data_IF_927572247371
#
_entry.id   IF_927572247371
#
_cell.length_a   1.000
_cell.length_b   1.000
_cell.length_c   1.000
_cell.angle_alpha   90.00
_cell.angle_beta   90.00
_cell.angle_gamma   90.00
#
_symmetry.space_group_name_H-M   'P 1'
#
loop_
_entity.id
_entity.type
_entity.pdbx_description
1 polymer ?
#
# COMPACT_ATOMS: atom_id res chain seq x y z
N UNK A 1 -17.78 1.88 20.28
CA UNK A 1 -16.86 2.14 17.83
C UNK A 1 -16.12 3.03 18.32
N UNK A 2 -14.85 2.68 17.45
CA UNK A 2 -13.56 3.07 17.92
C UNK A 2 -13.34 4.67 16.43
N UNK A 3 -14.05 5.94 16.44
CA UNK A 3 -13.34 6.58 15.34
C UNK A 3 -11.99 6.49 14.29
N UNK A 4 -11.98 6.30 13.47
CA UNK A 4 -10.69 5.62 12.55
C UNK A 4 -11.21 7.26 11.60
N UNK A 5 -9.78 7.89 10.79
CA UNK A 5 -10.02 9.47 10.55
C UNK A 5 -11.30 9.19 9.19
N UNK A 6 -11.60 7.89 8.52
CA UNK A 6 -12.53 7.67 7.12
C UNK A 6 -14.05 7.23 7.40
N UNK A 7 -14.76 7.22 8.38
CA UNK A 7 -15.65 6.57 8.61
C UNK A 7 -15.40 5.80 9.95
N UNK A 8 -16.84 5.05 10.03
CA UNK A 8 -17.19 4.26 10.96
C UNK A 8 -16.72 2.30 10.73
N UNK A 9 -15.26 2.32 10.97
CA UNK A 9 -14.87 0.72 10.68
C UNK A 9 -14.85 0.29 11.76
N UNK A 10 -15.57 -0.92 11.80
CA UNK A 10 -15.91 -1.95 12.92
C UNK A 10 -14.43 -2.29 12.67
N UNK A 11 -13.80 -2.14 14.36
CA UNK A 11 -12.77 -2.95 14.35
C UNK A 11 -12.54 -3.71 15.68
N UNK A 12 -11.91 -5.09 15.68
CA UNK A 12 -11.72 -5.98 16.67
C UNK A 12 -10.48 -6.23 16.69
N UNK A 13 -10.42 -6.66 18.13
CA UNK A 13 -9.10 -7.09 18.73
C UNK A 13 -8.84 -8.37 18.22
N UNK A 14 -7.70 -8.60 18.10
CA UNK A 14 -6.81 -10.23 17.09
C UNK A 14 -7.32 -11.03 18.48
N UNK A 15 -8.13 -12.08 18.10
CA UNK A 15 -8.54 -13.38 18.29
C UNK A 15 -7.33 -13.98 18.62
N UNK A 16 -6.54 -15.21 19.55
CA UNK A 16 -5.64 -15.98 19.51
C UNK A 16 -5.02 -16.58 18.20
N UNK A 17 -6.72 -17.16 17.51
CA UNK A 17 -5.74 -17.65 16.06
C UNK A 17 -5.30 -16.79 14.82
N UNK A 18 -6.09 -15.30 15.00
CA UNK A 18 -5.36 -14.16 14.28
C UNK A 18 -3.50 -13.63 14.57
N UNK A 19 -3.61 -14.01 15.73
CA UNK A 19 -2.42 -13.42 15.98
C UNK A 19 -1.40 -14.32 15.74
N UNK A 20 -1.70 -15.95 15.58
CA UNK A 20 -1.17 -16.63 14.86
C UNK A 20 -1.12 -16.91 13.52
N UNK A 21 -2.17 -16.73 13.12
CA UNK A 21 -2.05 -15.67 11.35
C UNK A 21 -0.59 -15.08 11.36
N UNK A 22 -0.90 -13.91 11.91
CA UNK A 22 0.17 -12.68 12.39
C UNK A 22 1.49 -13.17 11.83
N UNK A 23 1.81 -13.88 13.03
CA UNK A 23 2.85 -14.80 13.47
C UNK A 23 3.89 -15.09 12.25
N UNK A 24 2.81 -15.98 11.64
CA UNK A 24 3.32 -16.17 9.94
C UNK A 24 3.38 -15.15 8.79
N UNK A 25 2.81 -14.32 9.02
CA UNK A 25 3.17 -13.10 8.21
C UNK A 25 4.18 -11.83 8.34
N UNK A 26 4.85 -11.95 9.81
CA UNK A 26 5.52 -10.97 10.33
C UNK A 26 6.97 -10.79 9.86
N UNK A 27 7.57 -11.37 8.61
CA UNK A 27 8.48 -11.55 8.55
C UNK A 27 8.49 -10.76 7.25
N UNK A 28 6.99 -11.12 6.35
CA UNK A 28 6.70 -10.69 5.36
C UNK A 28 6.31 -9.19 4.85
N UNK A 29 5.77 -8.89 6.42
CA UNK A 29 4.88 -7.76 6.95
C UNK A 29 6.07 -7.09 7.02
N UNK A 30 7.54 -6.68 7.24
CA UNK A 30 8.71 -6.28 7.80
C UNK A 30 9.13 -6.29 6.69
N UNK A 31 9.41 -7.47 6.08
CA UNK A 31 10.41 -7.22 4.83
C UNK A 31 9.75 -6.28 3.96
N UNK A 32 8.93 -6.02 3.67
CA UNK A 32 7.42 -5.19 2.64
C UNK A 32 7.57 -3.74 3.50
N UNK A 33 7.71 -3.39 4.42
CA UNK A 33 8.15 -1.79 5.48
C UNK A 33 9.60 -1.32 4.79
N UNK A 34 10.49 -2.02 4.95
CA UNK A 34 11.64 -2.27 5.17
C UNK A 34 11.68 -1.89 3.44
N UNK A 35 11.37 -2.46 2.32
CA UNK A 35 11.28 -2.00 1.17
C UNK A 35 10.48 -0.18 0.52
N UNK A 36 9.23 -0.39 1.40
CA UNK A 36 8.72 1.11 1.78
C UNK A 36 10.06 2.34 2.14
N UNK A 37 10.07 1.98 2.92
CA UNK A 37 10.72 2.19 3.67
C UNK A 37 11.98 3.20 3.37
N UNK A 38 12.80 2.30 2.70
CA UNK A 38 14.24 2.50 1.83
C UNK A 38 13.87 2.91 0.28
N UNK A 39 12.87 2.57 -0.34
CA UNK A 39 12.98 2.73 -1.77
C UNK A 39 11.77 3.82 -1.93
N UNK A 40 10.44 3.63 -0.98
CA UNK A 40 9.47 4.64 -1.62
C UNK A 40 9.41 5.83 -0.73
N UNK A 41 9.96 5.74 0.64
CA UNK A 41 9.39 6.91 1.60
C UNK A 41 10.15 8.17 1.15
N UNK A 42 9.83 9.25 1.57
CA UNK A 42 10.30 10.72 1.24
C UNK A 42 11.19 11.38 -0.14
N UNK A 43 10.20 10.08 -1.32
CA UNK A 43 10.59 9.81 -2.87
C UNK A 43 9.63 10.74 -3.30
N UNK A 44 9.72 11.36 -4.18
CA UNK A 44 8.75 11.54 -5.30
C UNK A 44 8.79 10.23 -6.20
N UNK A 45 7.69 9.65 -6.57
CA UNK A 45 7.61 8.31 -7.73
C UNK A 45 6.83 8.93 -8.70
N UNK A 46 8.36 8.45 -10.06
CA UNK A 46 7.02 9.12 -10.86
C UNK A 46 7.08 7.52 -11.88
N UNK A 47 5.57 7.47 -12.14
CA UNK A 47 5.28 6.15 -13.00
C UNK A 47 5.19 6.84 -14.34
N UNK A 48 5.62 6.08 -15.10
CA UNK A 48 5.42 6.53 -16.63
C UNK A 48 4.49 5.40 -17.64
N UNK A 49 3.36 5.58 -18.33
CA UNK A 49 3.47 4.81 -19.24
C UNK A 49 3.24 5.48 -20.97
N UNK A 50 2.54 4.91 -22.41
CA UNK A 50 3.09 5.68 -23.13
C UNK A 50 2.41 6.79 -23.04
N UNK A 51 0.89 6.72 -22.45
CA UNK A 51 0.32 7.81 -22.39
C UNK A 51 -0.24 8.93 -21.69
N UNK A 52 0.51 8.32 -19.99
CA UNK A 52 0.22 9.22 -18.53
C UNK A 52 1.82 9.06 -17.92
N UNK A 53 1.61 10.34 -17.05
CA UNK A 53 2.58 10.29 -16.24
C UNK A 53 1.89 10.38 -14.53
N UNK A 54 2.08 9.62 -13.73
CA UNK A 54 1.48 9.80 -12.51
C UNK A 54 3.03 9.83 -11.34
N UNK A 55 2.76 10.95 -10.68
CA UNK A 55 3.24 11.16 -9.84
C UNK A 55 2.65 10.80 -8.15
N UNK A 56 3.45 9.77 -7.37
CA UNK A 56 2.92 9.32 -5.98
C UNK A 56 4.04 10.03 -4.98
N UNK A 57 3.13 10.05 -4.06
CA UNK A 57 3.81 10.30 -2.73
C UNK A 57 3.37 9.04 -1.54
N UNK A 58 4.20 8.66 -1.20
CA UNK A 58 4.06 7.66 0.44
C UNK A 58 4.30 8.40 1.51
N UNK A 59 3.27 8.32 2.31
CA UNK A 59 3.65 9.16 3.57
C UNK A 59 3.66 8.39 4.91
N UNK A 60 4.18 7.96 5.90
CA UNK A 60 4.37 7.24 7.13
C UNK A 60 2.65 6.60 7.40
N UNK A 61 2.01 7.87 7.74
CA UNK A 61 0.78 7.57 7.88
C UNK A 61 -0.17 6.75 6.85
N UNK A 62 -0.03 7.03 5.89
CA UNK A 62 -0.57 6.32 4.86
C UNK A 62 -0.86 4.56 5.49
N UNK A 63 0.95 4.16 5.25
CA UNK A 63 1.21 2.66 5.01
C UNK A 63 0.99 1.95 6.28
N UNK A 64 0.51 2.23 7.51
CA UNK A 64 -0.32 1.01 8.47
C UNK A 64 -1.60 1.09 7.94
N UNK A 65 -2.34 1.62 6.66
CA UNK A 65 -3.45 1.96 6.39
C UNK A 65 -3.70 0.27 5.01
N UNK A 66 -2.32 0.02 4.42
CA UNK A 66 -2.59 -0.47 3.44
C UNK A 66 -2.62 -1.97 3.90
N UNK A 67 -1.42 -1.90 4.94
CA UNK A 67 -1.71 -3.25 5.96
C UNK A 67 -3.22 -3.80 6.12
N UNK A 68 -3.78 -3.12 6.72
CA UNK A 68 -5.25 -3.22 7.10
C UNK A 68 -4.75 -2.80 8.56
N UNK A 69 -3.89 -2.53 9.26
CA UNK A 69 -3.24 -2.50 10.92
C UNK A 69 -4.04 -1.41 11.59
N UNK A 70 -4.61 -1.52 12.35
CA UNK A 70 -5.05 -0.29 13.39
C UNK A 70 -4.70 -0.74 15.03
N UNK A 71 -4.06 0.28 15.57
CA UNK A 71 -4.03 0.44 17.39
C UNK A 71 -4.68 2.05 17.69
N UNK A 72 -4.78 1.79 19.55
CA UNK A 72 -5.04 2.80 19.60
C UNK A 72 -3.89 3.63 19.50
N UNK A 73 -4.28 4.90 20.05
CA UNK A 73 -3.50 6.08 19.68
C UNK A 73 -2.73 6.74 18.33
N UNK A 74 -1.90 7.27 18.40
CA UNK A 74 -1.55 7.72 16.94
C UNK A 74 -1.00 6.75 16.08
N UNK A 75 -1.74 6.77 14.55
CA UNK A 75 -1.28 6.53 13.52
C UNK A 75 0.20 6.57 12.84
N UNK A 76 1.04 7.51 13.44
CA UNK A 76 2.21 7.72 13.56
C UNK A 76 3.06 6.84 14.48
N UNK A 77 2.53 6.57 15.49
CA UNK A 77 2.93 5.35 16.57
C UNK A 77 3.52 4.56 15.75
N UNK A 78 1.97 3.84 15.06
CA UNK A 78 1.97 2.50 14.03
C UNK A 78 2.91 2.26 13.33
N UNK A 79 3.09 3.41 12.74
CA UNK A 79 4.35 3.77 11.45
C UNK A 79 5.64 3.55 12.21
N UNK A 80 6.21 4.24 13.39
CA UNK A 80 7.04 4.07 13.99
C UNK A 80 7.76 2.56 14.87
N UNK A 81 6.66 1.76 14.85
CA UNK A 81 6.58 0.64 15.72
C UNK A 81 6.78 -0.64 14.27
N UNK A 82 6.36 -0.47 13.39
CA UNK A 82 6.35 -0.98 11.95
C UNK A 82 7.87 -0.97 11.43
N UNK A 83 8.39 0.30 11.32
CA UNK A 83 10.03 1.02 11.01
C UNK A 83 10.96 -0.19 12.16
N UNK A 84 10.53 -0.25 13.11
CA UNK A 84 11.41 -0.41 14.09
C UNK A 84 11.57 -2.15 14.43
N UNK A 85 10.72 -2.65 13.88
CA UNK A 85 10.07 -4.29 13.71
C UNK A 85 9.80 -4.11 15.35
N UNK A 86 9.16 -3.38 15.73
CA UNK A 86 8.71 -3.36 17.41
C UNK A 86 7.28 -3.76 17.71
N UNK A 87 6.26 -4.10 17.07
CA UNK A 87 4.88 -4.17 16.41
C UNK A 87 4.44 -5.34 17.87
N UNK A 88 3.80 -4.61 18.84
CA UNK A 88 3.05 -5.18 20.36
C UNK A 88 1.50 -5.39 19.42
N UNK A 89 1.22 -7.01 18.52
CA UNK A 89 0.59 -7.61 18.14
C UNK A 89 -0.69 -7.41 19.20
N UNK A 90 -0.72 -8.28 20.52
CA UNK A 90 -1.80 -7.92 21.27
C UNK A 90 -1.97 -6.20 21.47
N UNK A 91 -1.65 -5.30 20.79
CA UNK A 91 -2.26 -3.96 20.94
C UNK A 91 -2.74 -3.47 19.57
N UNK A 92 -3.03 -4.37 18.85
CA UNK A 92 -3.31 -4.19 17.07
C UNK A 92 -5.25 -4.29 17.23
N UNK A 93 -5.71 -4.14 16.17
CA UNK A 93 -6.77 -3.79 16.00
C UNK A 93 -6.68 -4.57 14.53
N UNK A 94 -7.76 -4.89 14.17
CA UNK A 94 -8.15 -5.14 12.35
C UNK A 94 -9.60 -5.38 12.31
N UNK A 95 -10.14 -5.00 11.01
CA UNK A 95 -11.11 -4.93 10.22
C UNK A 95 -11.85 -6.40 10.89
N UNK A 96 -13.69 -5.96 11.02
CA UNK A 96 -14.42 -7.06 11.69
C UNK A 96 -14.91 -7.93 10.06
N UNK A 97 -14.57 -7.24 8.96
CA UNK A 97 -14.67 -7.85 7.59
C UNK A 97 -13.45 -8.69 7.33
N UNK A 98 -12.71 -9.08 8.07
CA UNK A 98 -11.39 -9.86 7.97
C UNK A 98 -10.52 -9.44 6.67
N UNK A 99 -10.72 -8.62 5.98
CA UNK A 99 -9.85 -7.85 5.02
C UNK A 99 -8.07 -7.53 5.47
N UNK A 100 -8.12 -7.34 6.52
CA UNK A 100 -6.44 -6.70 7.37
C UNK A 100 -5.84 -8.27 6.52
N UNK A 101 -6.35 -9.74 6.43
CA UNK A 101 -5.61 -10.29 5.83
C UNK A 101 -4.80 -11.07 4.83
N UNK A 102 -5.94 -10.53 3.99
CA UNK A 102 -5.97 -10.45 2.48
C UNK A 102 -5.06 -9.02 1.95
N UNK A 103 -5.14 -8.03 3.01
CA UNK A 103 -4.27 -6.79 2.43
C UNK A 103 -3.06 -7.04 2.95
N UNK A 104 -2.75 -7.94 3.83
CA UNK A 104 -1.03 -8.45 4.04
C UNK A 104 -0.90 -9.53 2.95
N UNK A 105 -1.43 -10.33 2.96
CA UNK A 105 -1.48 -11.38 1.71
C UNK A 105 -0.95 -10.44 0.59
N UNK A 106 -1.74 -9.56 -0.08
CA UNK A 106 -1.40 -8.86 -1.20
C UNK A 106 0.09 -7.81 -1.24
N UNK A 107 0.18 -7.28 -0.09
CA UNK A 107 1.58 -6.45 0.49
C UNK A 107 2.37 -7.03 0.51
N UNK A 108 2.85 -8.18 0.22
CA UNK A 108 3.85 -9.17 -0.28
C UNK A 108 4.61 -8.80 -1.55
N UNK A 109 3.66 -8.58 -2.33
CA UNK A 109 4.45 -8.08 -3.59
C UNK A 109 4.29 -6.70 -4.14
N UNK A 110 4.49 -6.01 -3.18
CA UNK A 110 4.83 -4.65 -3.10
C UNK A 110 6.09 -3.77 -4.02
N UNK A 111 7.23 -4.98 -3.55
CA UNK A 111 8.42 -4.70 -4.78
C UNK A 111 8.15 -5.21 -6.29
N UNK A 112 7.34 -6.25 -6.16
CA UNK A 112 6.96 -6.63 -7.79
C UNK A 112 5.93 -5.56 -8.52
N UNK A 113 5.24 -5.01 -7.49
CA UNK A 113 4.50 -3.63 -8.15
C UNK A 113 5.15 -2.25 -8.89
N UNK A 114 6.59 -1.79 -8.14
CA UNK A 114 7.36 -0.96 -8.25
C UNK A 114 8.42 -1.61 -9.14
N UNK A 115 8.87 -2.64 -9.02
CA UNK A 115 10.35 -3.33 -9.76
C UNK A 115 9.72 -3.87 -10.96
N UNK A 116 8.68 -4.50 -10.70
CA UNK A 116 8.16 -6.02 -11.70
C UNK A 116 7.16 -5.69 -13.19
N UNK A 117 6.71 -6.50 -13.66
CA UNK A 117 5.42 -5.55 -14.64
C UNK A 117 4.64 -5.34 -13.49
N UNK A 118 3.81 -3.91 -13.85
CA UNK A 118 2.52 -3.59 -13.34
C UNK A 118 2.03 -2.50 -14.49
N UNK A 119 0.47 -2.62 -13.90
CA UNK A 119 -0.31 -1.74 -14.87
C UNK A 119 -0.58 -0.65 -14.23
N UNK A 120 -0.75 0.90 -14.77
CA UNK A 120 -1.57 1.42 -14.67
C UNK A 120 -3.04 1.51 -15.02
N UNK A 121 -4.29 2.07 -13.93
CA UNK A 121 -5.26 1.96 -14.26
C UNK A 121 -6.31 3.13 -13.97
N UNK A 122 -7.25 3.29 -14.48
CA UNK A 122 -7.88 4.20 -14.16
C UNK A 122 -8.84 4.73 -13.25
N UNK A 123 -9.76 5.57 -12.68
CA UNK A 123 -10.80 5.88 -11.98
C UNK A 123 -12.06 4.44 -11.83
N UNK A 124 -11.85 4.14 -10.42
CA UNK A 124 -12.84 2.65 -10.42
C UNK A 124 -13.29 2.32 -9.04
N UNK A 125 -14.54 1.51 -8.78
CA UNK A 125 -14.61 1.48 -7.84
C UNK A 125 -14.01 -0.26 -7.99
N UNK A 126 -13.64 -0.89 -6.94
CA UNK A 126 -13.25 -1.98 -6.72
C UNK A 126 -13.07 -2.37 -5.38
N UNK A 127 -14.05 -3.77 -5.06
CA UNK A 127 -14.30 -4.42 -3.54
C UNK A 127 -15.14 -3.25 -2.99
N UNK A 128 -15.86 -2.77 -3.60
CA UNK A 128 -16.84 -1.24 -2.60
C UNK A 128 -15.86 0.13 -2.19
N UNK A 129 -14.76 0.30 -2.37
CA UNK A 129 -13.43 1.57 -2.70
C UNK A 129 -13.62 1.86 -4.04
N UNK A 130 -13.45 3.36 -4.20
CA UNK A 130 -13.63 3.73 -4.59
C UNK A 130 -12.27 4.82 -4.96
N UNK A 131 -11.45 4.71 -6.15
CA UNK A 131 -10.32 5.64 -5.92
C UNK A 131 -9.76 6.40 -7.72
N UNK A 132 -9.05 7.42 -7.76
CA UNK A 132 -8.88 8.14 -9.25
C UNK A 132 -7.99 7.47 -9.87
N UNK A 133 -6.98 6.51 -9.39
CA UNK A 133 -6.04 5.75 -9.92
C UNK A 133 -5.79 4.68 -9.49
N UNK A 134 -5.49 3.56 -9.85
CA UNK A 134 -4.81 2.35 -9.41
C UNK A 134 -3.70 1.60 -10.24
N UNK A 135 -2.30 1.46 -8.94
CA UNK A 135 -1.82 0.64 -9.75
C UNK A 135 -1.33 -0.60 -9.41
N UNK A 136 -1.63 -1.64 -10.28
CA UNK A 136 -1.84 -2.90 -10.07
C UNK A 136 0.01 -4.16 -10.79
N UNK A 137 0.14 -5.33 -9.80
CA UNK A 137 0.55 -6.33 -10.33
C UNK A 137 0.43 -6.84 -11.40
N UNK A 138 0.94 -7.13 -12.66
CA UNK A 138 0.70 -7.67 -14.04
C UNK A 138 -0.23 -8.74 -13.59
N UNK A 139 0.65 -9.93 -12.39
CA UNK A 139 0.03 -11.20 -12.05
C UNK A 139 -1.20 -10.98 -10.91
N UNK A 140 -1.68 -10.15 -11.15
CA UNK A 140 -3.34 -9.68 -10.49
C UNK A 140 -3.53 -10.30 -8.77
N UNK A 141 -2.15 -9.96 -8.47
CA UNK A 141 -2.32 -10.09 -6.58
C UNK A 141 -2.53 -9.02 -5.97
N UNK A 142 -1.84 -7.57 -6.00
CA UNK A 142 -1.67 -6.30 -5.04
C UNK A 142 -2.42 -5.45 -6.74
N UNK A 143 -3.33 -4.74 -6.02
CA UNK A 143 -3.59 -3.25 -6.44
C UNK A 143 -3.21 -2.17 -5.31
N UNK A 144 -2.71 -1.19 -5.61
CA UNK A 144 -2.56 0.14 -4.72
C UNK A 144 -4.02 1.43 -5.27
N UNK A 145 -4.84 1.22 -4.40
CA UNK A 145 -5.41 2.40 -5.42
C UNK A 145 -5.06 3.83 -4.50
N UNK A 146 -4.92 4.98 -5.04
CA UNK A 146 -4.49 6.50 -5.15
C UNK A 146 -5.55 7.23 -5.64
N UNK A 147 -5.72 8.76 -4.56
CA UNK A 147 -6.49 9.70 -4.76
C UNK A 147 -5.36 10.74 -4.98
N UNK A 148 -5.81 11.84 -5.43
CA UNK A 148 -5.02 12.81 -5.79
C UNK A 148 -5.24 13.86 -4.70
N UNK A 149 -4.35 14.56 -4.18
CA UNK A 149 -4.41 16.15 -3.95
C UNK A 149 -4.60 17.15 -4.76
N UNK A 150 -4.95 18.36 -4.16
CA UNK A 150 -5.21 19.49 -5.25
C UNK A 150 -3.92 20.02 -6.01
N UNK A 151 -2.68 19.37 -5.88
CA UNK A 151 -1.57 19.46 -6.67
C UNK A 151 -1.69 18.72 -8.24
N UNK A 152 -2.41 17.55 -7.71
CA UNK A 152 -2.20 16.26 -8.44
C UNK A 152 -1.54 15.01 -8.34
N UNK A 153 -1.03 15.17 -6.97
CA UNK A 153 -0.34 14.23 -6.60
C UNK A 153 -0.92 13.27 -5.78
N UNK A 154 -1.04 12.04 -6.39
CA UNK A 154 -1.65 11.12 -6.14
C UNK A 154 -0.58 10.51 -4.77
N UNK A 155 -1.72 10.20 -3.48
CA UNK A 155 -1.19 9.44 -2.60
C UNK A 155 -2.35 8.16 -2.49
N UNK A 156 -1.43 7.32 -1.68
CA UNK A 156 -2.43 5.80 -0.89
C UNK A 156 -3.68 5.65 -0.44
N UNK A 157 -4.41 4.96 -0.87
CA UNK A 157 -6.03 5.66 -0.23
C UNK A 157 -6.05 3.93 0.18
N UNK A 158 -5.72 2.63 -0.66
CA UNK A 158 -5.77 1.85 0.05
C UNK A 158 -5.04 0.52 -0.73
N UNK A 159 -4.80 -0.64 -0.48
CA UNK A 159 -4.48 -1.87 -0.81
C UNK A 159 -5.38 -3.07 -0.89
N UNK A 160 -5.19 -3.72 -2.01
CA UNK A 160 -6.27 -4.78 -2.52
C UNK A 160 -6.19 -5.57 -2.83
N UNK A 161 -6.29 -7.19 -2.87
CA UNK A 161 -6.29 -8.26 -3.14
C UNK A 161 -6.68 -8.57 -4.27
N UNK A 162 -6.60 -8.21 -5.46
CA UNK A 162 -6.68 -8.69 -6.36
C UNK A 162 -7.23 -10.25 -7.20
N UNK A 163 -6.63 -10.95 -6.91
CA UNK A 163 -6.60 -12.51 -7.21
C UNK A 163 -7.75 -12.94 -7.83
N UNK A 164 -8.91 -12.45 -6.82
CA UNK A 164 -9.87 -13.49 -7.40
C UNK A 164 -11.38 -12.21 -7.55
N UNK A 165 -10.60 -11.06 -8.00
CA UNK A 165 -12.03 -10.22 -8.91
C UNK A 165 -11.62 -9.18 -10.16
N UNK A 166 -12.86 -9.49 -10.94
CA UNK A 166 -12.14 -8.94 -12.20
C UNK A 166 -11.33 -7.43 -12.24
N UNK A 167 -10.25 -7.47 -13.04
CA UNK A 167 -9.77 -5.68 -13.36
C UNK A 167 -9.77 -5.85 -14.54
N UNK A 168 -9.58 -4.53 -14.91
CA UNK A 168 -9.48 -4.04 -16.40
C UNK A 168 -7.82 -4.27 -16.69
N UNK A 169 -7.73 -4.04 -17.59
CA UNK A 169 -6.33 -4.92 -18.09
C UNK A 169 -5.37 -3.15 -17.79
N UNK A 170 -5.78 -2.09 -18.06
CA UNK A 170 -4.94 -0.96 -17.90
C UNK A 170 -3.84 -0.95 -18.99
N UNK A 171 -2.99 0.13 -18.25
CA UNK A 171 -1.52 0.60 -19.40
C UNK A 171 -0.72 0.11 -18.55
N UNK A 172 0.48 -0.66 -19.79
CA UNK A 172 1.39 -0.85 -19.77
C UNK A 172 2.41 -0.09 -18.93
N UNK A 173 3.14 0.24 -17.68
CA UNK A 173 3.98 0.82 -16.92
C UNK A 173 5.47 0.61 -18.11
N UNK A 174 5.65 1.71 -18.17
CA UNK A 174 6.80 1.42 -19.03
C UNK A 174 8.39 1.82 -17.82
N UNK A 175 8.09 2.69 -16.78
CA UNK A 175 9.17 3.04 -16.39
C UNK A 175 8.67 3.63 -15.00
N UNK A 176 9.29 3.06 -14.09
CA UNK A 176 9.09 3.91 -12.15
C UNK A 176 10.37 4.51 -12.09
N UNK A 177 10.51 5.34 -11.40
CA UNK A 177 11.87 6.68 -10.81
C UNK A 177 11.52 6.90 -9.29
N UNK A 178 12.22 6.86 -9.19
CA UNK A 178 12.09 8.03 -7.64
C UNK A 178 12.96 9.42 -7.87
N UNK A 179 12.71 10.44 -6.81
CA UNK A 179 13.61 11.02 -6.90
C UNK A 179 13.75 11.30 -5.58
N UNK A 180 14.70 11.80 -4.44
CA UNK A 180 14.85 12.21 -3.09
C UNK A 180 14.69 13.18 -3.04
N UNK A 181 13.64 13.83 -2.07
CA UNK A 181 13.36 15.19 -2.16
C UNK A 181 14.27 15.64 -1.68
N UNK A 182 15.09 15.15 -0.84
CA UNK A 182 16.36 16.28 -0.06
C UNK A 182 17.52 16.12 -0.95
N UNK A 183 17.77 15.09 -1.67
CA UNK A 183 19.59 15.11 -2.05
C UNK A 183 18.99 15.31 -3.52
N UNK A 184 17.85 15.54 -4.43
CA UNK A 184 17.17 15.23 -5.37
C UNK A 184 18.29 13.84 -6.45
N UNK A 185 18.58 13.26 -5.74
CA UNK A 185 19.01 11.86 -6.46
C UNK A 185 17.97 11.11 -7.16
N UNK A 186 17.97 10.66 -8.52
CA UNK A 186 17.16 10.21 -9.08
C UNK A 186 17.85 8.31 -9.17
N UNK A 187 16.67 7.69 -8.35
CA UNK A 187 17.22 6.00 -8.75
C UNK A 187 15.54 5.34 -9.80
N UNK A 188 16.57 4.31 -10.38
CA UNK A 188 15.11 3.74 -11.76
C UNK A 188 14.88 2.50 -10.95
N UNK A 189 13.27 2.43 -10.38
CA UNK A 189 13.17 1.15 -9.96
C UNK A 189 12.65 0.04 -10.95
N UNK A 190 12.34 0.47 -12.25
CA UNK A 190 11.79 -0.09 -13.46
C UNK A 190 12.02 0.38 -14.40
N UNK A 191 12.65 -0.19 -15.49
CA UNK A 191 12.65 0.33 -16.92
C UNK A 191 12.77 -0.47 -18.04
N UNK A 192 11.39 -0.85 -18.53
CA UNK A 192 11.48 -1.24 -20.20
C UNK A 192 11.84 -1.24 -21.04
N UNK A 193 13.15 -1.86 -21.48
CA UNK A 193 13.70 -1.62 -23.20
C UNK A 193 12.46 -1.28 -23.86
#
# INVERSE_FOLDING_TARGET
MNRVPNGYVKLERLSVIEYRKFLKYESAIYAAVDYIQEKLIDKDIIVKTDKNNLMLRLQGRNIPHLFGLYQEGKVTDLWQNLKKHSLKFDKLYIKKDKSTFLKIEAMQSIQELFEGECRLIGNGIYQKVNFERGLRTNKLILMIGFDSDDQGIAYPKTALNIKRIKVEKGEKVKTIYTVDRSTKKTCVLKALL
#
